data_IF_086690405632
#
_entry.id   IF_086690405632
#
_cell.length_a   1.000
_cell.length_b   1.000
_cell.length_c   1.000
_cell.angle_alpha   90.00
_cell.angle_beta   90.00
_cell.angle_gamma   90.00
#
_symmetry.space_group_name_H-M   'P 1'
#
loop_
_entity.id
_entity.type
_entity.pdbx_description
1 polymer ?
#
# COMPACT_ATOMS: atom_id res chain seq x y z
N UNK A 1 -2.43 25.45 18.76
CA UNK A 1 -1.39 24.22 18.87
C UNK A 1 -0.60 24.27 17.70
N UNK A 2 0.70 23.98 17.95
CA UNK A 2 1.46 24.31 16.75
C UNK A 2 1.44 22.73 16.22
N UNK A 3 2.09 22.51 14.98
CA UNK A 3 2.00 21.08 14.09
C UNK A 3 2.61 20.16 14.65
N UNK A 4 3.79 20.38 15.40
CA UNK A 4 4.68 19.53 16.07
C UNK A 4 4.16 18.68 16.98
N UNK A 5 3.31 20.06 17.90
CA UNK A 5 3.08 19.54 19.38
C UNK A 5 1.76 18.19 18.89
N UNK A 6 0.90 18.96 18.06
CA UNK A 6 0.03 17.98 17.61
C UNK A 6 0.12 16.37 17.04
N UNK A 7 1.31 16.26 16.23
CA UNK A 7 1.98 15.31 15.55
C UNK A 7 1.98 14.54 16.90
N UNK A 8 3.03 15.02 17.83
CA UNK A 8 3.81 14.10 19.03
C UNK A 8 2.40 13.71 19.69
N UNK A 9 1.48 14.51 19.74
CA UNK A 9 0.53 13.97 20.99
C UNK A 9 -0.20 13.11 19.97
N UNK A 10 -0.59 13.47 18.82
CA UNK A 10 -1.20 12.07 17.91
C UNK A 10 -1.01 10.86 17.88
N UNK A 11 0.27 11.04 17.59
CA UNK A 11 1.47 10.19 16.87
C UNK A 11 1.51 9.30 15.95
N UNK A 12 0.82 10.16 14.98
CA UNK A 12 0.95 10.12 13.47
C UNK A 12 2.19 10.00 12.77
N UNK A 13 3.56 10.56 13.35
CA UNK A 13 4.59 10.84 12.62
C UNK A 13 5.25 8.95 13.02
N UNK A 14 5.12 8.01 13.92
CA UNK A 14 5.28 6.73 13.40
C UNK A 14 5.35 5.98 12.20
N UNK A 15 3.62 5.91 11.77
CA UNK A 15 3.77 4.96 10.77
C UNK A 15 4.39 5.37 9.57
N UNK A 16 4.64 7.26 9.20
CA UNK A 16 5.40 7.46 8.43
C UNK A 16 7.07 7.25 8.60
N UNK A 17 7.53 6.79 9.81
CA UNK A 17 8.47 6.60 10.02
C UNK A 17 9.18 5.30 9.39
N UNK A 18 8.31 4.30 9.91
CA UNK A 18 8.14 3.13 9.24
C UNK A 18 7.98 2.63 7.76
N UNK A 19 7.40 3.72 6.83
CA UNK A 19 7.20 4.11 4.93
C UNK A 19 8.60 4.60 4.66
N UNK A 20 8.97 5.17 5.81
CA UNK A 20 10.45 5.89 5.08
C UNK A 20 11.40 4.98 4.84
N UNK A 21 11.51 4.17 6.61
CA UNK A 21 12.35 2.77 6.46
C UNK A 21 12.02 2.10 5.06
N UNK A 22 10.79 1.70 5.14
CA UNK A 22 10.51 0.00 3.97
C UNK A 22 11.02 1.17 2.70
N UNK A 23 10.87 2.62 2.14
CA UNK A 23 11.57 2.71 1.06
C UNK A 23 12.75 2.73 0.67
N UNK A 24 13.97 3.35 1.83
CA UNK A 24 14.92 3.24 1.90
C UNK A 24 15.74 1.90 1.99
N UNK A 25 15.35 0.89 2.51
CA UNK A 25 14.85 -0.94 2.14
C UNK A 25 14.84 -1.01 0.46
N UNK A 26 13.71 -0.61 -0.09
CA UNK A 26 13.84 -0.64 -0.94
C UNK A 26 14.66 -0.13 -2.00
N UNK A 27 15.06 1.26 -1.94
CA UNK A 27 16.07 1.86 -2.80
C UNK A 27 17.32 1.16 -2.29
N UNK A 28 17.71 0.69 -1.34
CA UNK A 28 19.12 0.07 -0.85
C UNK A 28 18.93 -1.41 -1.48
N UNK A 29 18.18 -1.87 -1.57
CA UNK A 29 17.42 -3.59 -2.20
C UNK A 29 17.89 -2.96 -4.49
N UNK A 30 17.19 -1.80 -4.33
CA UNK A 30 17.31 -1.91 -6.06
C UNK A 30 18.96 -1.43 -5.99
N UNK A 31 19.88 -0.93 -5.61
CA UNK A 31 21.28 -0.83 -5.91
C UNK A 31 21.99 -2.13 -5.25
N UNK A 32 21.62 -2.70 -4.77
CA UNK A 32 22.68 -4.37 -4.18
C UNK A 32 22.43 -5.26 -4.87
N UNK A 33 21.26 -5.59 -5.42
CA UNK A 33 20.81 -6.47 -6.41
C UNK A 33 20.97 -6.13 -7.60
N UNK A 34 21.56 -7.25 -8.14
CA UNK A 34 22.13 -7.00 -9.72
C UNK A 34 21.07 -7.44 -10.84
N UNK A 35 20.30 -7.95 -10.67
CA UNK A 35 19.22 -7.71 -11.53
C UNK A 35 17.49 -8.42 -10.61
N UNK A 36 16.80 -7.21 -11.19
CA UNK A 36 15.35 -7.24 -10.06
C UNK A 36 14.50 -7.43 -10.98
N UNK A 37 13.43 -7.76 -10.76
CA UNK A 37 12.38 -7.99 -11.98
C UNK A 37 11.39 -6.52 -11.64
N UNK A 38 11.06 -6.25 -13.14
CA UNK A 38 10.38 -4.94 -13.49
C UNK A 38 9.47 -4.40 -12.02
N UNK A 39 8.73 -5.47 -12.12
CA UNK A 39 7.20 -5.11 -11.22
C UNK A 39 7.89 -4.79 -9.68
N UNK A 40 8.56 -5.69 -9.12
CA UNK A 40 9.38 -5.48 -7.93
C UNK A 40 10.09 -3.84 -8.18
N UNK A 41 10.65 -3.61 -8.82
CA UNK A 41 10.89 -1.64 -9.25
C UNK A 41 10.27 -0.84 -9.23
N UNK A 42 8.74 -1.22 -9.95
CA UNK A 42 7.62 -0.58 -9.51
C UNK A 42 7.23 -0.49 -8.99
N UNK A 43 6.75 -1.59 -8.06
CA UNK A 43 6.74 -1.42 -6.60
C UNK A 43 7.60 -0.39 -6.01
N UNK A 44 9.24 -0.74 -5.62
CA UNK A 44 9.89 0.36 -5.03
C UNK A 44 9.30 1.53 -4.97
N UNK A 45 9.10 1.88 -6.27
CA UNK A 45 9.24 3.57 -6.56
C UNK A 45 7.68 4.07 -6.47
N UNK A 46 6.27 3.25 -6.33
CA UNK A 46 5.60 3.56 -5.45
C UNK A 46 5.39 3.53 -3.89
N UNK A 47 6.50 2.89 -3.20
CA UNK A 47 6.80 2.93 -1.94
C UNK A 47 7.56 4.31 -1.18
N UNK A 48 8.39 5.08 -2.26
CA UNK A 48 8.65 6.28 -2.33
C UNK A 48 7.66 7.41 -2.51
N UNK A 49 6.82 7.19 -3.49
CA UNK A 49 6.18 7.98 -3.81
C UNK A 49 4.69 7.96 -2.40
N UNK A 50 4.62 6.79 -1.87
CA UNK A 50 3.53 7.29 -0.73
C UNK A 50 4.52 7.90 0.37
N UNK A 51 5.76 7.39 0.71
CA UNK A 51 6.44 8.47 1.55
C UNK A 51 6.24 10.46 1.29
N UNK A 52 6.20 10.39 -0.11
CA UNK A 52 5.94 11.87 -0.12
C UNK A 52 4.63 12.09 -0.01
N UNK A 53 4.06 11.46 -0.61
CA UNK A 53 2.62 11.27 -0.16
C UNK A 53 1.92 12.05 1.36
N UNK A 54 2.48 10.93 1.80
CA UNK A 54 1.86 10.95 3.48
C UNK A 54 2.76 12.37 4.31
N UNK A 55 3.70 12.40 3.95
CA UNK A 55 4.40 13.93 4.05
C UNK A 55 3.79 14.76 3.74
N UNK A 56 3.02 15.38 2.30
CA UNK A 56 1.85 16.07 1.71
C UNK A 56 0.69 15.94 2.46
N UNK A 57 0.11 14.90 3.03
CA UNK A 57 -0.81 14.61 3.92
C UNK A 57 -0.95 15.43 5.00
N UNK A 58 0.25 16.27 5.40
CA UNK A 58 0.72 17.32 6.85
C UNK A 58 -0.31 18.28 6.68
N UNK A 59 0.09 18.67 5.42
CA UNK A 59 -0.32 20.51 4.78
C UNK A 59 -1.87 20.52 5.08
N UNK A 60 -2.60 19.84 4.91
CA UNK A 60 -4.05 20.16 5.32
C UNK A 60 -4.59 20.15 6.95
N UNK A 61 -3.78 19.25 7.43
CA UNK A 61 -3.94 19.53 9.34
C UNK A 61 -3.15 20.81 9.64
N UNK A 62 -1.94 20.90 8.87
CA UNK A 62 -1.20 22.39 9.51
C UNK A 62 -2.01 23.70 8.66
N UNK A 63 -2.36 23.77 7.60
CA UNK A 63 -3.31 24.74 7.19
C UNK A 63 -4.77 24.81 7.89
N UNK A 64 -5.34 23.19 8.39
CA UNK A 64 -6.03 23.91 9.87
C UNK A 64 -5.89 24.50 10.89
N UNK A 65 -4.09 23.59 11.63
CA UNK A 65 -4.22 24.42 12.55
C UNK A 65 -3.84 26.17 13.00
N UNK A 66 -3.62 26.42 11.75
CA UNK A 66 -3.06 27.77 11.68
C UNK A 66 -4.67 28.85 11.23
N UNK A 67 -5.72 28.51 11.60
CA UNK A 67 -6.87 28.76 11.04
C UNK A 67 -7.02 29.66 9.45
N UNK A 68 -6.25 28.56 8.61
CA UNK A 68 -6.25 29.02 7.38
C UNK A 68 -5.45 30.33 6.73
N UNK A 69 -5.01 31.13 7.91
CA UNK A 69 -4.43 32.47 7.32
C UNK A 69 -3.49 32.44 6.83
N UNK A 70 -2.28 31.78 6.09
CA UNK A 70 -1.50 31.85 5.30
C UNK A 70 -2.02 30.98 3.90
N UNK A 71 -2.75 29.74 3.81
CA UNK A 71 -3.39 29.08 2.96
C UNK A 71 -4.79 29.30 3.13
N UNK A 72 -4.94 30.24 2.63
CA UNK A 72 -6.59 30.70 2.52
C UNK A 72 -7.13 30.50 1.36
N UNK A 73 -6.33 30.42 0.11
CA UNK A 73 -7.29 29.80 -1.12
C UNK A 73 -7.44 27.78 -0.52
N UNK A 74 -6.92 27.46 0.05
CA UNK A 74 -6.88 26.10 0.62
C UNK A 74 -8.44 25.54 1.37
N UNK A 75 -8.73 26.69 2.00
CA UNK A 75 -9.91 26.50 2.90
C UNK A 75 -11.64 26.34 2.54
N UNK A 76 -11.41 26.75 0.92
CA UNK A 76 -12.74 26.44 0.22
C UNK A 76 -12.39 25.81 -0.78
N UNK A 77 -11.24 24.99 -0.81
CA UNK A 77 -10.68 24.23 -2.41
C UNK A 77 -11.29 22.57 -1.95
N UNK A 78 -11.70 22.03 -3.18
CA UNK A 78 -12.38 20.59 -2.96
C UNK A 78 -10.88 19.84 -2.47
N UNK A 79 -9.51 20.33 -2.73
CA UNK A 79 -8.61 19.82 -2.15
C UNK A 79 -7.75 19.91 -0.36
N UNK A 80 -8.89 20.52 0.39
CA UNK A 80 -8.95 20.72 1.62
C UNK A 80 -8.61 19.36 2.30
N UNK A 81 -9.51 18.38 1.64
CA UNK A 81 -8.86 17.20 2.70
C UNK A 81 -8.50 15.98 1.34
N UNK A 82 -7.83 15.45 2.38
CA UNK A 82 -6.63 14.38 1.69
C UNK A 82 -7.71 13.16 0.97
N UNK A 83 -8.89 13.24 0.80
CA UNK A 83 -9.87 12.10 0.64
C UNK A 83 -9.39 11.91 -1.56
N UNK A 84 -9.54 12.90 -2.02
CA UNK A 84 -8.99 13.12 -3.32
C UNK A 84 -7.76 11.52 -3.65
N UNK A 85 -6.98 12.13 -3.01
CA UNK A 85 -5.27 11.41 -3.30
C UNK A 85 -5.87 9.97 -2.87
N UNK A 86 -6.22 10.06 -2.05
CA UNK A 86 -6.60 8.73 -1.01
C UNK A 86 -6.40 7.91 -1.57
N UNK A 87 -8.19 8.24 -2.49
CA UNK A 87 -9.06 7.30 -3.24
C UNK A 87 -8.18 7.22 -5.30
N UNK A 88 -7.38 7.83 -5.09
CA UNK A 88 -6.75 7.48 -6.31
C UNK A 88 -5.78 6.71 -6.10
N UNK A 89 -4.83 6.57 -4.70
CA UNK A 89 -3.81 5.96 -3.95
C UNK A 89 -4.15 4.19 -3.71
N UNK A 90 -5.51 4.52 -3.82
CA UNK A 90 -6.03 3.27 -3.42
C UNK A 90 -6.20 2.38 -5.12
N UNK A 91 -6.90 2.81 -6.18
CA UNK A 91 -6.45 2.49 -7.21
C UNK A 91 -5.31 2.47 -8.26
N UNK A 92 -3.97 2.68 -7.47
CA UNK A 92 -2.72 2.43 -7.57
C UNK A 92 -1.90 1.59 -7.18
N UNK A 93 -2.51 1.63 -5.83
CA UNK A 93 -2.00 -0.11 -4.76
C UNK A 93 -2.32 -0.94 -5.65
N UNK A 94 -4.09 -1.09 -5.89
CA UNK A 94 -4.63 -2.18 -6.14
C UNK A 94 -3.78 -2.70 -7.76
N UNK A 95 -3.49 -1.51 -9.00
CA UNK A 95 -3.11 -1.93 -10.00
C UNK A 95 -1.31 -2.37 -9.47
N UNK A 96 -0.45 -2.05 -8.87
CA UNK A 96 1.10 -2.14 -8.52
C UNK A 96 1.17 -3.39 -7.87
N UNK A 97 0.58 -3.71 -6.82
CA UNK A 97 0.37 -5.14 -6.04
C UNK A 97 -0.07 -5.94 -6.78
N UNK A 98 -1.11 -6.31 -7.20
CA UNK A 98 -1.60 -6.80 -8.03
C UNK A 98 -0.81 -7.43 -9.31
N UNK A 99 -0.38 -6.76 -9.79
CA UNK A 99 0.65 -6.72 -11.21
C UNK A 99 1.62 -7.61 -10.81
N UNK A 100 2.59 -7.71 -9.90
CA UNK A 100 3.36 -8.61 -8.87
C UNK A 100 3.40 -9.74 -9.28
N UNK A 101 1.63 -10.24 -8.70
CA UNK A 101 1.41 -11.33 -8.49
C UNK A 101 1.42 -11.94 -10.09
N UNK A 102 0.83 -11.17 -10.62
CA UNK A 102 0.23 -11.57 -12.28
C UNK A 102 0.93 -11.98 -13.31
N UNK A 103 2.66 -10.69 -13.26
CA UNK A 103 3.42 -11.26 -13.28
C UNK A 103 4.33 -12.11 -13.38
N UNK A 104 3.87 -13.16 -12.33
CA UNK A 104 4.76 -14.06 -11.47
C UNK A 104 4.06 -15.55 -11.83
N UNK A 105 2.87 -15.07 -12.71
CA UNK A 105 1.80 -16.42 -12.95
C UNK A 105 2.63 -17.24 -13.85
N UNK A 106 2.73 -18.16 -14.17
CA UNK A 106 3.33 -19.54 -15.18
C UNK A 106 1.96 -19.49 -15.96
N UNK A 107 0.75 -20.08 -15.31
CA UNK A 107 -0.55 -20.13 -16.17
C UNK A 107 -0.76 -18.99 -17.14
N UNK A 108 -0.65 -19.01 -18.54
CA UNK A 108 -0.87 -17.82 -19.47
C UNK A 108 -2.35 -17.58 -19.48
N UNK A 109 -3.21 -18.12 -19.67
CA UNK A 109 -4.67 -18.33 -19.44
C UNK A 109 -5.50 -17.27 -18.24
N UNK A 110 -4.96 -17.89 -16.86
CA UNK A 110 -5.04 -17.01 -16.16
C UNK A 110 -4.74 -15.93 -16.01
N UNK A 111 -3.45 -15.57 -16.15
CA UNK A 111 -2.68 -14.34 -16.43
C UNK A 111 -3.17 -13.19 -17.21
N UNK A 112 -3.98 -13.81 -18.27
CA UNK A 112 -4.63 -12.69 -19.17
C UNK A 112 -5.64 -12.47 -18.80
N UNK A 113 -6.76 -13.53 -18.45
CA UNK A 113 -7.67 -13.01 -17.52
C UNK A 113 -7.20 -11.99 -16.47
N UNK A 114 -6.61 -11.95 -15.78
CA UNK A 114 -6.27 -11.04 -14.52
C UNK A 114 -5.45 -9.87 -14.72
N UNK A 115 -4.80 -10.03 -15.90
CA UNK A 115 -4.65 -8.27 -16.81
C UNK A 115 -6.02 -7.96 -17.25
N UNK A 116 -6.76 -8.64 -17.75
CA UNK A 116 -7.61 -7.94 -18.64
C UNK A 116 -8.73 -7.30 -16.94
N UNK A 117 -8.94 -7.96 -16.44
CA UNK A 117 -9.46 -7.57 -15.02
C UNK A 117 -8.95 -6.24 -14.41
N UNK A 118 -8.10 -6.38 -14.63
CA UNK A 118 -6.78 -5.37 -13.85
C UNK A 118 -6.96 -4.13 -15.23
N UNK A 119 -7.20 -3.99 -15.55
CA UNK A 119 -7.18 -2.92 -16.99
C UNK A 119 -8.73 -2.47 -17.19
N UNK A 120 -9.58 -3.35 -17.04
CA UNK A 120 -10.87 -2.69 -16.79
C UNK A 120 -11.27 -2.25 -15.38
N UNK A 121 -10.72 -2.18 -14.15
CA UNK A 121 -10.76 -1.86 -12.70
C UNK A 121 -10.59 -0.46 -12.62
N UNK A 122 -9.46 0.19 -13.29
CA UNK A 122 -9.90 1.87 -13.49
C UNK A 122 -10.44 2.60 -13.61
N UNK A 123 -10.87 2.02 -15.18
CA UNK A 123 -12.10 2.41 -15.44
C UNK A 123 -13.70 2.44 -14.99
N UNK A 124 -13.41 1.34 -14.54
CA UNK A 124 -14.74 1.53 -13.60
C UNK A 124 -15.04 2.03 -12.02
N UNK A 125 -13.69 2.26 -11.32
CA UNK A 125 -13.73 3.01 -10.33
C UNK A 125 -13.30 4.37 -11.24
N UNK A 126 -13.14 4.66 -11.66
CA UNK A 126 -13.24 6.27 -12.44
C UNK A 126 -14.91 6.57 -12.48
N UNK A 127 -15.65 5.37 -13.41
CA UNK A 127 -17.34 5.79 -13.47
C UNK A 127 -17.98 5.72 -12.09
N UNK A 128 -17.18 5.38 -11.08
CA UNK A 128 -18.01 4.86 -9.56
C UNK A 128 -17.76 6.36 -8.92
N UNK A 129 -16.97 6.80 -9.36
CA UNK A 129 -16.52 8.37 -8.98
C UNK A 129 -17.38 9.15 -9.35
N UNK A 130 -17.72 9.31 -10.72
CA UNK A 130 -18.79 10.05 -11.21
C UNK A 130 -20.22 9.96 -10.94
N UNK A 131 -20.24 8.57 -10.70
CA UNK A 131 -21.62 8.42 -10.30
C UNK A 131 -22.30 8.13 -9.16
N UNK A 132 -21.55 7.52 -8.35
CA UNK A 132 -22.01 7.29 -7.08
C UNK A 132 -21.07 7.67 -5.83
N UNK A 133 -19.96 7.94 -5.76
CA UNK A 133 -19.19 8.81 -5.27
C UNK A 133 -18.70 10.11 -5.10
N UNK A 134 -18.60 10.78 -3.87
CA UNK A 134 -18.00 11.77 -3.49
C UNK A 134 -16.56 11.98 -3.89
N UNK A 135 -15.96 12.00 -5.06
CA UNK A 135 -14.17 11.80 -5.19
C UNK A 135 -13.75 12.43 -4.14
N UNK A 136 -13.77 13.86 -3.65
CA UNK A 136 -13.36 14.88 -3.46
C UNK A 136 -13.72 14.84 -1.94
N UNK A 137 -14.39 14.08 -1.16
CA UNK A 137 -15.40 14.54 -0.31
C UNK A 137 -15.36 12.80 0.63
N UNK A 138 -15.44 11.59 0.28
CA UNK A 138 -15.85 10.45 0.76
C UNK A 138 -14.73 9.93 0.14
N UNK A 139 -14.62 8.12 0.95
CA UNK A 139 -13.58 7.15 0.35
C UNK A 139 -14.98 6.58 -0.24
N UNK A 140 -14.69 6.06 -1.67
CA UNK A 140 -15.71 5.13 -2.01
C UNK A 140 -15.24 3.70 -1.78
N UNK A 141 -16.43 2.96 -0.80
CA UNK A 141 -16.41 1.83 -0.15
C UNK A 141 -16.83 0.47 -1.46
N UNK A 142 -17.01 0.76 -2.72
CA UNK A 142 -17.18 -0.16 -3.82
C UNK A 142 -15.65 -0.37 -4.42
N UNK A 143 -15.10 0.25 -4.74
CA UNK A 143 -13.65 0.91 -5.34
C UNK A 143 -12.90 0.12 -4.67
N UNK A 144 -12.69 0.50 -3.32
CA UNK A 144 -12.11 -0.39 -2.15
C UNK A 144 -11.79 -1.78 -1.81
N UNK A 145 -13.26 -1.96 -1.83
CA UNK A 145 -13.84 -3.38 -1.86
C UNK A 145 -13.25 -4.04 -2.93
N UNK A 146 -13.59 -3.99 -4.43
CA UNK A 146 -13.11 -4.45 -5.39
C UNK A 146 -11.79 -4.68 -6.05
N UNK A 147 -11.16 -3.90 -5.38
CA UNK A 147 -10.02 -3.29 -5.24
C UNK A 147 -9.07 -4.31 -4.48
N UNK A 148 -9.25 -4.49 -2.96
CA UNK A 148 -9.17 -5.97 -2.60
C UNK A 148 -9.51 -7.28 -2.88
N UNK A 149 -10.19 -7.44 -3.95
CA UNK A 149 -10.83 -8.71 -4.24
C UNK A 149 -10.03 -9.24 -5.61
N UNK A 150 -9.38 -7.83 -5.99
CA UNK A 150 -8.56 -8.18 -7.52
C UNK A 150 -6.89 -8.38 -6.76
N UNK A 151 -6.59 -7.96 -5.93
CA UNK A 151 -5.47 -8.35 -4.60
C UNK A 151 -5.48 -9.95 -4.11
N UNK A 152 -6.47 -10.14 -3.63
CA UNK A 152 -6.80 -11.54 -3.02
C UNK A 152 -7.06 -12.49 -3.94
N UNK A 153 -7.46 -12.51 -5.07
CA UNK A 153 -7.32 -13.30 -6.31
C UNK A 153 -6.20 -13.39 -6.90
N UNK A 154 -5.75 -12.36 -7.55
CA UNK A 154 -3.83 -12.17 -7.53
C UNK A 154 -2.99 -13.12 -6.43
N UNK A 155 -2.88 -12.91 -5.38
CA UNK A 155 -2.28 -13.72 -4.57
C UNK A 155 -2.81 -15.04 -4.33
N UNK A 156 -3.63 -15.39 -4.07
CA UNK A 156 -4.45 -16.50 -4.08
C UNK A 156 -3.95 -17.22 -4.84
N UNK A 157 -4.42 -17.16 -6.37
CA UNK A 157 -3.97 -18.04 -8.10
C UNK A 157 -2.00 -17.83 -7.87
N UNK A 158 -1.65 -17.08 -7.60
CA UNK A 158 0.15 -17.42 -7.51
C UNK A 158 0.48 -18.02 -6.35
N UNK A 159 -0.26 -18.47 -4.84
CA UNK A 159 0.13 -19.17 -4.31
C UNK A 159 -0.55 -20.68 -4.61
N UNK A 160 -1.38 -20.78 -5.34
CA UNK A 160 -1.99 -22.07 -5.60
C UNK A 160 -1.13 -22.59 -6.68
N UNK A 161 -0.35 -21.71 -7.97
CA UNK A 161 0.72 -22.00 -8.54
C UNK A 161 1.75 -22.31 -7.45
N UNK A 162 2.30 -21.76 -6.60
CA UNK A 162 3.34 -21.93 -5.63
C UNK A 162 3.30 -23.70 -5.03
N UNK A 163 2.11 -23.83 -4.63
CA UNK A 163 1.81 -25.19 -3.36
C UNK A 163 2.02 -26.48 -4.11
N UNK A 164 1.59 -26.24 -5.98
CA UNK A 164 1.95 -26.99 -7.19
C UNK A 164 3.38 -27.20 -7.53
N UNK A 165 4.21 -26.61 -7.19
CA UNK A 165 5.37 -26.46 -7.61
C UNK A 165 6.77 -26.62 -6.78
N UNK A 166 8.12 -27.00 -7.08
CA UNK A 166 9.03 -27.43 -6.61
C UNK A 166 9.20 -25.87 -5.80
N UNK A 167 8.49 -24.33 -6.26
CA UNK A 167 9.20 -23.58 -5.87
C UNK A 167 8.64 -23.31 -4.45
N UNK A 168 7.52 -24.23 -3.95
CA UNK A 168 7.35 -23.92 -2.42
C UNK A 168 8.38 -24.67 -1.21
N UNK A 169 9.40 -25.07 -1.37
CA UNK A 169 10.46 -25.45 -0.90
C UNK A 169 11.19 -24.18 -0.92
N UNK A 170 11.70 -22.32 -1.29
CA UNK A 170 12.32 -21.61 -1.11
C UNK A 170 11.20 -20.86 -1.50
N UNK A 171 9.97 -20.31 -1.59
CA UNK A 171 9.15 -19.36 -0.90
C UNK A 171 9.40 -18.62 0.21
N UNK A 172 9.97 -19.06 1.29
CA UNK A 172 9.89 -18.19 2.47
C UNK A 172 11.21 -16.68 2.13
N UNK A 173 12.15 -17.00 1.12
CA UNK A 173 12.64 -15.94 0.20
C UNK A 173 12.39 -14.92 -0.38
N UNK A 174 11.53 -15.38 -0.53
CA UNK A 174 10.74 -14.60 -2.42
C UNK A 174 10.35 -13.06 -1.59
N UNK A 175 10.63 -11.55 -1.90
CA UNK A 175 9.99 -10.72 -1.62
C UNK A 175 8.76 -10.71 -1.83
N UNK A 176 7.87 -11.34 -2.71
CA UNK A 176 6.59 -11.36 -2.93
C UNK A 176 5.85 -12.36 -1.38
N UNK A 177 6.35 -13.07 -1.54
CA UNK A 177 5.85 -13.67 0.30
C UNK A 177 5.54 -12.49 0.92
N UNK A 178 6.41 -11.93 1.86
CA UNK A 178 6.57 -10.72 2.26
C UNK A 178 5.38 -9.42 2.31
N UNK A 179 5.08 -8.93 1.00
CA UNK A 179 4.66 -8.17 0.33
C UNK A 179 2.99 -8.63 -0.04
N UNK A 180 2.80 -10.01 0.21
CA UNK A 180 1.74 -10.28 0.37
C UNK A 180 0.88 -10.51 1.48
N UNK A 181 2.19 -11.30 3.02
CA UNK A 181 1.61 -10.74 3.94
C UNK A 181 1.27 -9.45 4.64
N UNK A 182 2.12 -8.87 4.22
CA UNK A 182 1.82 -7.31 4.85
C UNK A 182 0.56 -7.17 4.31
N UNK A 183 0.36 -7.02 2.75
CA UNK A 183 -0.74 -6.35 2.06
C UNK A 183 -2.52 -7.41 2.30
N UNK A 184 -2.36 -8.54 2.69
CA UNK A 184 -3.53 -8.82 3.20
C UNK A 184 -4.11 -8.52 4.34
N UNK A 185 -2.89 -8.50 5.51
CA UNK A 185 -3.48 -8.49 6.94
C UNK A 185 -3.69 -7.01 7.02
N UNK A 186 -3.08 -5.91 6.52
CA UNK A 186 -3.25 -4.92 6.28
C UNK A 186 -4.85 -4.40 5.79
N UNK A 187 -5.06 -5.14 4.66
CA UNK A 187 -6.74 -5.12 4.12
C UNK A 187 -7.58 -6.01 5.15
N UNK A 188 -7.26 -6.60 5.68
CA UNK A 188 -8.51 -7.41 6.36
C UNK A 188 -8.44 -6.50 7.52
N UNK A 189 -7.77 -5.84 8.52
CA UNK A 189 -8.06 -4.67 9.03
C UNK A 189 -8.46 -3.33 8.62
N UNK A 190 -7.79 -2.58 7.52
CA UNK A 190 -8.46 -1.95 7.15
C UNK A 190 -10.34 -1.37 6.36
N UNK A 191 -10.09 -2.60 5.90
CA UNK A 191 -11.77 -2.39 4.65
C UNK A 191 -13.02 -2.37 5.37
N UNK A 192 -13.02 -3.25 6.99
CA UNK A 192 -14.03 -3.49 7.86
C UNK A 192 -13.85 -1.54 8.32
N UNK A 193 -13.22 -1.10 8.54
CA UNK A 193 -12.65 0.07 8.98
C UNK A 193 -13.35 1.41 8.38
N UNK A 194 -13.03 1.01 6.49
CA UNK A 194 -13.63 1.90 5.64
C UNK A 194 -15.40 1.29 5.10
N UNK A 195 -15.67 0.87 5.48
CA UNK A 195 -16.94 0.16 5.57
C UNK A 195 -17.63 1.27 6.17
N UNK A 196 -17.29 1.36 7.74
CA UNK A 196 -17.72 2.15 9.37
C UNK A 196 -17.41 3.24 8.92
N UNK A 197 -16.48 4.09 7.80
CA UNK A 197 -16.19 5.35 8.02
C UNK A 197 -17.12 6.94 8.15
N UNK A 198 -18.27 6.30 7.92
CA UNK A 198 -19.11 7.47 8.58
C UNK A 198 -19.27 7.61 10.01
N UNK A 199 -18.60 6.59 10.70
CA UNK A 199 -18.63 6.55 12.07
C UNK A 199 -18.20 7.52 12.71
N UNK A 200 -16.93 8.02 11.46
CA UNK A 200 -15.49 8.79 12.00
C UNK A 200 -15.80 10.29 12.03
N UNK A 201 -16.37 10.52 13.20
CA UNK A 201 -16.64 11.80 13.31
C UNK A 201 -16.64 12.46 15.00
N UNK A 202 -16.43 13.90 14.90
CA UNK A 202 -16.16 14.20 16.54
C UNK A 202 -17.54 13.73 17.45
N UNK A 203 -18.44 13.06 17.13
CA UNK A 203 -19.95 12.79 17.61
C UNK A 203 -19.55 11.00 18.44
N UNK A 204 -18.35 10.22 17.81
CA UNK A 204 -17.84 8.79 18.06
C UNK A 204 -16.08 9.04 18.21
N UNK A 205 -16.01 9.49 19.63
CA UNK A 205 -14.60 9.75 19.75
C UNK A 205 -13.73 8.52 19.75
N UNK A 206 -14.49 7.29 20.56
CA UNK A 206 -14.36 6.09 20.65
C UNK A 206 -13.84 5.39 19.49
N UNK A 207 -14.32 5.48 18.59
CA UNK A 207 -14.39 4.99 17.07
C UNK A 207 -12.80 5.60 16.59
N UNK A 208 -12.92 7.08 16.67
CA UNK A 208 -11.53 7.52 16.04
C UNK A 208 -10.37 6.85 16.36
N UNK A 209 -10.57 6.89 17.59
CA UNK A 209 -9.46 6.08 18.73
C UNK A 209 -8.91 4.79 18.08
N UNK A 210 -10.30 3.89 18.45
CA UNK A 210 -9.78 3.02 17.36
C UNK A 210 -9.34 2.71 16.36
N UNK A 211 -9.84 3.57 15.18
CA UNK A 211 -9.33 3.49 13.75
C UNK A 211 -8.34 3.77 13.82
N UNK A 212 -7.58 4.96 14.33
CA UNK A 212 -6.13 5.55 14.31
C UNK A 212 -5.39 4.80 14.82
N UNK A 213 -5.95 3.91 15.79
CA UNK A 213 -5.11 2.94 16.32
C UNK A 213 -4.58 1.45 16.00
N UNK A 214 -6.06 1.43 14.68
CA UNK A 214 -5.99 0.15 14.25
C UNK A 214 -4.66 0.72 12.95
N UNK A 215 -5.25 1.25 12.28
CA UNK A 215 -4.32 2.06 11.15
C UNK A 215 -2.70 1.90 11.50
N UNK A 216 -2.59 2.95 12.87
CA UNK A 216 -0.91 2.70 12.79
C UNK A 216 -0.72 1.79 12.84
N UNK A 217 -0.93 0.62 13.72
CA UNK A 217 -0.17 -0.93 13.83
C UNK A 217 -0.23 -1.60 12.64
N UNK A 218 -1.35 -1.51 12.34
CA UNK A 218 -1.52 -2.24 10.81
C UNK A 218 -0.24 -1.73 9.64
N UNK A 219 -0.46 0.00 9.38
CA UNK A 219 1.05 0.06 8.90
C UNK A 219 2.09 -0.03 9.34
N UNK A 220 2.19 -0.14 10.51
CA UNK A 220 3.85 -0.89 10.93
C UNK A 220 4.02 -1.93 10.79
N UNK A 221 3.57 -2.76 10.92
CA UNK A 221 3.29 -4.02 10.43
C UNK A 221 3.54 -4.43 8.63
N UNK A 222 2.55 -3.73 8.15
CA UNK A 222 2.98 -3.49 7.09
C UNK A 222 4.31 -3.63 6.27
N UNK A 223 4.78 -1.77 6.51
CA UNK A 223 5.76 -1.60 5.98
C UNK A 223 7.15 -2.56 6.88
N UNK A 224 6.98 -2.89 8.06
CA UNK A 224 8.02 -3.96 8.39
C UNK A 224 8.18 -4.84 7.68
N UNK A 225 6.98 -5.44 7.41
CA UNK A 225 6.98 -6.80 6.35
C UNK A 225 7.82 -6.48 4.67
N UNK A 226 7.71 -5.67 4.54
CA UNK A 226 8.08 -5.08 3.31
C UNK A 226 9.83 -4.74 3.44
N UNK A 227 9.90 -4.47 4.08
CA UNK A 227 11.67 -3.62 4.76
C UNK A 227 12.15 -5.43 5.00
N UNK A 228 11.28 -5.96 5.78
CA UNK A 228 11.98 -7.45 5.74
C UNK A 228 12.17 -8.34 4.75
N UNK A 229 11.09 -8.19 3.39
CA UNK A 229 11.35 -8.55 2.24
C UNK A 229 12.12 -8.04 1.65
N UNK A 230 12.76 -6.87 1.43
CA UNK A 230 13.61 -6.63 0.75
C UNK A 230 14.93 -7.10 1.23
N UNK A 231 15.07 -7.02 2.66
CA UNK A 231 16.41 -7.89 3.05
C UNK A 231 16.42 -9.14 2.88
N UNK A 232 15.48 -9.71 3.29
CA UNK A 232 15.70 -11.78 3.37
C UNK A 232 15.94 -11.99 1.50
N UNK A 233 15.20 -11.21 0.66
CA UNK A 233 15.60 -11.62 -0.47
C UNK A 233 17.33 -11.26 -0.73
N UNK A 234 17.46 -10.29 -0.85
CA UNK A 234 18.73 -10.13 -1.10
C UNK A 234 19.95 -10.94 -0.05
N UNK A 235 19.42 -11.60 0.87
CA UNK A 235 20.30 -11.93 1.91
C UNK A 235 20.34 -13.88 1.12
N UNK A 236 19.16 -14.34 0.38
CA UNK A 236 19.02 -15.66 -0.38
C UNK A 236 19.80 -15.61 -1.43
N UNK A 237 19.64 -14.27 -2.50
CA UNK A 237 20.23 -14.37 -3.38
C UNK A 237 21.56 -14.48 -3.42
N UNK A 238 22.19 -14.09 -2.34
CA UNK A 238 23.38 -14.06 -2.26
C UNK A 238 24.13 -15.47 -1.66
N UNK A 239 23.29 -15.90 -0.96
CA UNK A 239 23.77 -17.30 -0.45
C UNK A 239 23.65 -18.42 -1.62
N UNK A 240 22.63 -18.22 -2.26
CA UNK A 240 22.87 -18.84 -3.68
C UNK A 240 23.60 -19.02 -4.53
N UNK A 241 24.14 -17.74 -4.33
CA UNK A 241 25.71 -17.14 -5.58
C UNK A 241 26.90 -17.87 -4.32
N UNK A 242 27.03 -17.92 -3.41
CA UNK A 242 27.91 -18.36 -2.42
C UNK A 242 28.23 -19.68 -3.01
N UNK A 243 27.14 -20.66 -3.14
CA UNK A 243 27.03 -22.34 -3.17
C UNK A 243 27.30 -22.40 -4.42
N UNK A 244 27.02 -21.83 -5.51
CA UNK A 244 27.72 -22.02 -6.71
C UNK A 244 29.21 -21.75 -6.96
N UNK A 245 29.48 -20.92 -6.36
CA UNK A 245 31.08 -20.86 -6.29
C UNK A 245 32.23 -22.04 -5.59
N UNK A 246 31.70 -22.12 -5.27
CA UNK A 246 32.00 -23.69 -4.09
C UNK A 246 32.12 -24.97 -4.79
N UNK A 247 31.10 -25.00 -5.42
CA UNK A 247 31.09 -25.67 -6.53
C UNK A 247 31.88 -26.16 -7.81
N UNK A 248 32.49 -25.18 -8.38
CA UNK A 248 33.28 -24.48 -9.79
C UNK A 248 34.34 -25.02 -9.62
#
# INVERSE_FOLDING_TARGET
MKLIEFLLETKLYIGTIFEIIAALFGLWFLRKSESTALEIKLFVYYLVLIVFLEIYAYLPIWAYLEEYEILTFYKDSPFRRNVWWANILKIITTLCVSWIYIKALRNHELRRNLIYILLVYPVLSIISFFTIGEFFNAYDPYVNIIGTFIILISVGSFYVEILRSDRILTFYGDIRFYISLGMILWSLCMVPLDIYSSFFSLKNPLYIELHTLIHRYASIFLYSLFSLGFYMDYRMNRNGKGQSVKNS
#
